data_IF_496738727157
#
_entry.id   IF_496738727157
#
_cell.length_a   1.000
_cell.length_b   1.000
_cell.length_c   1.000
_cell.angle_alpha   90.00
_cell.angle_beta   90.00
_cell.angle_gamma   90.00
#
_symmetry.space_group_name_H-M   'P 1'
#
loop_
_entity.id
_entity.type
_entity.pdbx_description
1 polymer ?
#
# COMPACT_ATOMS: atom_id res chain seq x y z
N UNK A 1 -4.87 -5.91 -14.57
CA UNK A 1 -4.52 -4.71 -13.29
C UNK A 1 -3.98 -5.41 -12.37
N UNK A 2 -3.23 -5.36 -11.81
CA UNK A 2 -2.53 -6.10 -10.33
C UNK A 2 -3.33 -6.26 -9.32
N UNK A 3 -3.27 -7.45 -8.40
CA UNK A 3 -3.92 -7.52 -6.90
C UNK A 3 -1.99 -7.38 -6.14
N UNK A 4 -2.37 -6.72 -5.02
CA UNK A 4 -1.89 -7.05 -3.79
C UNK A 4 -2.66 -6.91 -2.63
N UNK A 5 -2.95 -8.65 -2.40
CA UNK A 5 -3.65 -9.06 -0.79
C UNK A 5 -2.36 -8.17 0.31
N UNK A 6 -3.04 -7.85 1.18
CA UNK A 6 -2.00 -6.71 1.91
C UNK A 6 -1.36 -8.16 3.36
N UNK A 7 -0.63 -7.49 3.92
CA UNK A 7 -0.34 -7.94 5.56
C UNK A 7 0.07 -6.63 5.76
N UNK A 8 -0.82 -6.15 7.06
CA UNK A 8 -0.31 -5.13 8.10
C UNK A 8 0.08 -6.18 9.33
N UNK A 9 1.47 -5.60 9.89
CA UNK A 9 2.05 -6.43 10.38
C UNK A 9 2.87 -5.26 11.86
N UNK A 10 2.32 -5.74 12.92
CA UNK A 10 2.47 -5.60 14.55
C UNK A 10 3.04 -6.65 15.09
N UNK A 11 4.11 -6.31 16.31
CA UNK A 11 4.60 -7.20 16.96
C UNK A 11 5.26 -8.42 16.30
N UNK A 12 5.45 -8.96 15.05
CA UNK A 12 5.52 -10.12 14.52
C UNK A 12 4.17 -10.62 13.66
N UNK A 13 2.60 -9.92 13.90
CA UNK A 13 2.04 -10.85 13.60
C UNK A 13 0.82 -10.29 12.12
N UNK A 14 0.21 -10.42 12.38
CA UNK A 14 -1.29 -10.69 10.99
C UNK A 14 -2.21 -9.47 11.53
N UNK A 15 -1.93 -8.43 11.28
CA UNK A 15 -3.13 -7.60 11.90
C UNK A 15 -3.85 -6.48 11.16
N UNK A 16 -4.97 -6.19 11.12
CA UNK A 16 -5.64 -5.16 10.87
C UNK A 16 -6.21 -4.26 11.53
N UNK A 17 -5.92 -2.65 11.11
CA UNK A 17 -6.83 -1.20 11.86
C UNK A 17 -8.06 -0.68 11.23
N UNK A 18 -8.98 -0.98 11.76
CA UNK A 18 -10.41 -0.31 11.58
C UNK A 18 -9.88 1.62 10.91
N UNK A 19 -9.60 2.13 10.10
CA UNK A 19 -9.61 3.34 9.67
C UNK A 19 -7.79 3.83 10.15
N UNK A 20 -7.16 2.84 10.48
CA UNK A 20 -5.80 2.80 11.22
C UNK A 20 -5.80 3.43 12.46
N UNK A 21 -6.80 3.46 13.33
CA UNK A 21 -7.01 2.83 14.73
C UNK A 21 -6.44 2.36 15.26
N UNK A 22 -4.85 2.16 15.92
CA UNK A 22 -4.16 1.39 16.48
C UNK A 22 -5.00 1.05 17.69
N UNK A 23 -6.09 1.67 18.20
CA UNK A 23 -7.11 0.70 19.81
C UNK A 23 -8.08 -0.44 18.99
N UNK A 24 -8.37 0.34 17.70
CA UNK A 24 -9.28 -0.78 16.80
C UNK A 24 -8.64 -1.98 16.14
N UNK A 25 -7.49 -2.51 16.71
CA UNK A 25 -6.93 -3.44 15.95
C UNK A 25 -7.63 -5.13 16.10
N UNK A 26 -7.28 -6.02 15.24
CA UNK A 26 -8.00 -7.17 15.52
C UNK A 26 -7.01 -7.78 14.58
N UNK A 27 -6.33 -9.46 15.55
CA UNK A 27 -5.17 -9.92 14.94
C UNK A 27 -5.62 -11.15 14.29
N UNK A 28 -5.17 -11.34 13.11
CA UNK A 28 -5.97 -12.34 12.08
C UNK A 28 -4.75 -13.38 11.95
N UNK A 29 -3.50 -13.58 12.40
CA UNK A 29 -3.11 -14.68 12.05
C UNK A 29 -1.76 -14.44 12.95
N UNK A 30 -0.74 -15.31 13.19
CA UNK A 30 0.61 -15.27 14.37
C UNK A 30 1.99 -15.64 13.17
N UNK A 31 1.74 -16.52 12.38
CA UNK A 31 2.67 -16.33 11.12
C UNK A 31 2.38 -15.90 9.54
N UNK A 32 3.12 -14.44 9.37
CA UNK A 32 3.24 -13.63 8.34
C UNK A 32 3.32 -14.53 6.95
N UNK A 33 4.35 -15.69 7.37
CA UNK A 33 4.72 -16.26 6.24
C UNK A 33 3.56 -17.12 6.10
N UNK A 34 2.82 -18.17 6.91
CA UNK A 34 2.01 -18.66 6.37
C UNK A 34 0.89 -17.95 5.59
N UNK A 35 0.33 -16.72 5.85
CA UNK A 35 -0.69 -16.13 5.43
C UNK A 35 -0.02 -15.84 3.57
N UNK A 36 1.39 -15.40 3.79
CA UNK A 36 1.58 -15.02 2.52
C UNK A 36 1.44 -16.82 1.72
N UNK A 37 1.80 -17.68 1.98
CA UNK A 37 1.65 -18.99 1.39
C UNK A 37 0.15 -19.14 0.71
N UNK A 38 -0.84 -18.62 1.78
CA UNK A 38 -1.91 -18.91 1.53
C UNK A 38 -2.28 -18.08 -0.21
N UNK A 39 -1.71 -16.55 0.74
CA UNK A 39 -1.89 -15.77 -0.76
C UNK A 39 -1.52 -16.09 -2.16
N UNK A 40 -0.39 -16.52 -2.08
CA UNK A 40 0.76 -17.61 -3.11
C UNK A 40 -0.26 -18.28 -3.54
N UNK A 41 -0.73 -19.43 -3.02
CA UNK A 41 -1.63 -20.57 -3.35
C UNK A 41 -2.39 -20.29 -3.84
N UNK A 42 -3.42 -18.98 -3.37
CA UNK A 42 -4.43 -18.27 -4.08
C UNK A 42 -4.01 -17.28 -5.59
N UNK A 43 -2.87 -18.49 -6.01
CA UNK A 43 -2.65 -17.47 -7.15
C UNK A 43 -2.44 -15.95 -6.86
N UNK A 44 -1.86 -15.25 -5.91
CA UNK A 44 -1.48 -14.09 -5.79
C UNK A 44 -0.17 -14.01 -6.25
N UNK A 45 0.46 -12.78 -7.07
CA UNK A 45 2.13 -12.60 -7.33
C UNK A 45 2.67 -11.46 -6.60
N UNK A 46 1.94 -10.52 -6.19
CA UNK A 46 2.58 -9.65 -5.76
C UNK A 46 1.82 -9.62 -3.89
N UNK A 47 2.63 -8.92 -3.47
CA UNK A 47 2.01 -8.82 -1.74
C UNK A 47 2.32 -7.23 -1.25
N UNK A 48 1.54 -6.65 -0.62
CA UNK A 48 1.66 -6.05 0.33
C UNK A 48 1.92 -5.49 1.47
N UNK A 49 2.85 -5.07 2.30
CA UNK A 49 3.29 -5.28 3.22
C UNK A 49 3.37 -3.82 4.33
N UNK A 50 2.82 -4.10 5.07
CA UNK A 50 2.82 -2.30 6.07
C UNK A 50 3.62 -2.77 7.21
N UNK A 51 4.89 -2.10 7.72
CA UNK A 51 5.25 -2.03 9.08
C UNK A 51 4.59 -1.04 9.92
N UNK A 52 3.69 -1.16 10.91
CA UNK A 52 2.67 -0.36 11.45
C UNK A 52 3.51 0.05 12.68
N UNK A 53 4.29 -0.86 13.18
CA UNK A 53 5.31 -0.61 14.37
C UNK A 53 6.49 0.87 13.69
N UNK A 54 7.25 0.10 12.64
CA UNK A 54 7.76 1.32 12.27
C UNK A 54 7.26 2.47 11.80
N UNK A 55 6.22 2.68 11.13
CA UNK A 55 5.61 3.61 10.77
C UNK A 55 4.95 4.63 12.09
N UNK A 56 4.48 3.89 12.93
CA UNK A 56 4.09 4.76 14.27
C UNK A 56 5.50 5.41 15.19
N UNK A 57 6.66 4.79 15.24
CA UNK A 57 8.03 5.39 15.61
C UNK A 57 9.34 4.92 14.97
N UNK A 58 8.96 4.54 14.11
CA UNK A 58 10.01 4.33 13.39
C UNK A 58 11.24 3.39 13.44
N UNK A 59 10.70 2.23 14.55
CA UNK A 59 11.21 1.25 14.73
C UNK A 59 11.63 0.53 13.84
N UNK A 60 12.43 -1.42 13.47
CA UNK A 60 13.16 -2.10 12.83
C UNK A 60 12.09 -3.25 13.62
N UNK A 61 11.32 -3.16 14.34
CA UNK A 61 10.73 -4.41 15.30
C UNK A 61 9.89 -5.58 14.30
N UNK A 62 9.29 -5.22 13.26
CA UNK A 62 8.88 -6.19 11.94
C UNK A 62 10.20 -6.74 10.97
N UNK A 63 11.47 -5.84 10.77
CA UNK A 63 12.25 -6.71 10.24
C UNK A 63 12.80 -8.12 9.91
N UNK A 64 12.93 -8.39 10.89
CA UNK A 64 13.05 -10.41 10.91
C UNK A 64 12.16 -11.16 9.99
N UNK A 65 10.87 -10.60 10.53
CA UNK A 65 9.73 -11.22 9.69
C UNK A 65 9.32 -10.27 7.63
N UNK A 66 10.02 -8.63 7.93
CA UNK A 66 9.81 -9.00 6.41
C UNK A 66 10.77 -9.62 5.83
N UNK A 67 12.35 -9.76 6.61
CA UNK A 67 12.74 -10.56 5.89
C UNK A 67 13.02 -11.97 6.00
N UNK A 68 12.07 -12.50 6.56
CA UNK A 68 11.64 -14.03 6.30
C UNK A 68 10.38 -14.29 5.35
N UNK A 69 9.65 -12.79 4.74
CA UNK A 69 8.62 -12.86 3.63
C UNK A 69 9.55 -12.40 2.35
N UNK A 70 10.79 -12.13 2.51
CA UNK A 70 11.29 -12.17 1.37
C UNK A 70 12.46 -13.31 1.16
N UNK A 71 12.42 -13.75 1.94
CA UNK A 71 13.60 -15.40 2.00
C UNK A 71 12.28 -16.21 1.67
N UNK A 72 11.57 -15.85 1.65
CA UNK A 72 10.32 -17.14 1.20
C UNK A 72 9.98 -17.50 -0.35
N UNK A 73 9.55 -16.37 -0.65
CA UNK A 73 9.95 -15.77 -2.64
C UNK A 73 8.03 -16.26 -2.66
N UNK A 74 8.35 -16.18 -4.01
CA UNK A 74 7.13 -16.74 -5.14
C UNK A 74 5.99 -15.45 -4.71
N UNK A 75 6.32 -13.95 -4.45
CA UNK A 75 5.75 -13.00 -4.29
C UNK A 75 6.48 -11.54 -4.60
N UNK A 76 6.22 -11.51 -5.31
CA UNK A 76 7.20 -9.43 -5.49
C UNK A 76 6.31 -8.91 -3.98
N UNK A 77 7.17 -8.68 -3.64
CA UNK A 77 6.87 -7.97 -1.97
C UNK A 77 6.98 -6.61 -2.57
N UNK A 78 6.63 -5.22 -1.76
CA UNK A 78 6.42 -4.11 -1.65
C UNK A 78 5.95 -4.15 -0.13
N UNK A 79 6.56 -2.95 0.58
CA UNK A 79 7.14 -2.59 2.17
C UNK A 79 6.67 -1.07 1.89
N UNK A 80 6.01 -0.98 3.30
CA UNK A 80 5.83 0.38 3.37
C UNK A 80 5.99 0.52 5.21
N UNK A 81 5.89 1.80 6.07
CA UNK A 81 6.03 1.96 6.90
C UNK A 81 6.89 2.29 7.76
N UNK A 82 7.35 3.24 8.26
CA UNK A 82 8.84 3.61 8.91
C UNK A 82 9.85 4.33 7.84
N UNK A 83 9.95 4.26 6.63
CA UNK A 83 11.13 4.33 5.88
C UNK A 83 11.23 5.84 5.05
N UNK A 84 12.35 6.29 6.44
CA UNK A 84 12.39 7.39 6.54
C UNK A 84 14.20 8.25 5.88
N UNK A 85 14.77 7.05 5.82
CA UNK A 85 16.12 7.19 5.34
C UNK A 85 17.03 6.38 4.21
N UNK A 86 17.58 6.69 3.22
CA UNK A 86 18.11 5.47 2.07
C UNK A 86 18.66 4.58 2.79
N UNK A 87 19.35 4.77 3.72
CA UNK A 87 19.85 3.08 4.67
C UNK A 87 18.50 2.55 4.51
N UNK A 88 17.94 2.47 5.05
CA UNK A 88 16.11 1.76 5.27
C UNK A 88 15.76 1.04 3.97
N UNK A 89 16.12 2.05 2.80
CA UNK A 89 15.37 1.12 1.48
C UNK A 89 16.62 0.51 1.08
N UNK A 90 17.70 0.93 0.86
CA UNK A 90 18.64 -0.08 0.72
C UNK A 90 18.54 -1.37 1.78
N UNK A 91 18.62 -1.54 2.74
CA UNK A 91 17.87 -2.69 3.53
C UNK A 91 17.10 -3.39 3.15
N UNK A 92 15.74 -2.89 2.69
CA UNK A 92 14.74 -3.66 2.54
C UNK A 92 15.16 -3.96 0.88
N UNK A 93 15.59 -3.32 0.30
CA UNK A 93 16.00 -3.78 -1.00
C UNK A 93 17.03 -5.06 -1.23
N UNK A 94 17.90 -5.19 -0.40
CA UNK A 94 19.34 -6.03 -0.09
C UNK A 94 17.73 -7.52 -0.02
N UNK A 95 17.17 -7.44 0.90
CA UNK A 95 16.52 -8.90 1.32
C UNK A 95 15.40 -8.90 0.06
N UNK A 96 15.72 -8.87 -0.61
CA UNK A 96 14.91 -9.31 -1.89
C UNK A 96 13.60 -8.53 -1.93
N UNK A 97 13.33 -7.35 -1.34
CA UNK A 97 11.61 -6.50 -1.38
C UNK A 97 11.84 -5.67 -2.46
N UNK A 98 11.18 -6.46 -3.86
CA UNK A 98 10.68 -5.35 -5.25
C UNK A 98 10.74 -3.96 -5.18
N UNK A 99 10.28 -3.46 -3.93
CA UNK A 99 9.51 -2.06 -4.26
C UNK A 99 9.54 -1.63 -2.54
N UNK A 100 10.02 -0.35 -2.05
CA UNK A 100 10.01 0.55 -0.95
C UNK A 100 8.62 1.60 -0.93
N UNK A 101 7.88 1.66 -0.14
CA UNK A 101 6.66 2.90 -0.16
C UNK A 101 7.33 3.97 0.74
N UNK A 102 7.32 5.14 0.00
CA UNK A 102 7.66 6.30 1.05
C UNK A 102 6.09 6.81 1.25
N UNK A 103 5.72 7.50 2.47
CA UNK A 103 4.90 7.43 3.20
C UNK A 103 5.00 8.87 3.06
N UNK A 104 5.08 9.31 4.96
CA UNK A 104 5.29 10.75 5.41
C UNK A 104 6.09 11.43 5.12
N UNK A 105 7.70 10.38 5.02
CA UNK A 105 8.95 11.39 4.18
C UNK A 105 8.46 12.13 3.15
N UNK A 106 7.42 11.01 2.12
CA UNK A 106 7.05 12.26 0.60
C UNK A 106 6.95 13.22 0.69
N UNK A 107 5.92 13.51 1.49
CA UNK A 107 5.57 14.74 2.19
C UNK A 107 6.06 16.38 2.93
N UNK A 108 7.06 15.56 3.92
CA UNK A 108 7.95 16.01 5.02
C UNK A 108 9.52 16.90 4.48
N UNK A 109 9.77 15.42 3.66
CA UNK A 109 11.10 15.57 2.79
C UNK A 109 10.62 15.48 1.51
N UNK A 110 10.73 16.12 0.62
CA UNK A 110 10.47 16.31 -0.79
C UNK A 110 11.49 15.90 -1.51
N UNK A 111 12.52 17.09 -0.86
CA UNK A 111 14.00 17.00 -1.51
C UNK A 111 14.49 15.51 -1.66
N UNK A 112 14.19 14.95 -0.56
CA UNK A 112 14.70 13.61 -0.34
C UNK A 112 13.58 12.64 -1.26
N UNK A 113 12.82 12.91 -1.13
CA UNK A 113 11.56 11.79 -2.19
C UNK A 113 12.13 12.09 -3.93
N UNK A 114 12.38 12.86 -4.00
CA UNK A 114 12.79 13.38 -5.70
C UNK A 114 13.79 12.41 -5.97
N UNK A 115 15.19 12.75 -4.78
CA UNK A 115 15.92 11.92 -5.04
C UNK A 115 16.03 10.54 -5.11
N UNK A 116 15.21 9.97 -4.09
CA UNK A 116 15.05 8.57 -3.93
C UNK A 116 14.35 8.01 -5.46
N UNK A 117 13.25 8.69 -5.73
CA UNK A 117 12.61 8.69 -7.10
C UNK A 117 13.42 8.51 -8.28
N UNK A 118 14.81 9.30 -8.46
CA UNK A 118 15.39 9.35 -9.70
C UNK A 118 16.81 8.30 -9.44
N UNK A 119 16.90 7.88 -8.09
CA UNK A 119 17.82 7.06 -7.95
C UNK A 119 17.65 5.52 -7.75
N UNK A 120 15.85 5.08 -7.65
CA UNK A 120 15.63 4.22 -7.91
C UNK A 120 14.40 3.76 -8.70
N UNK A 121 13.96 4.72 -9.00
CA UNK A 121 13.08 4.37 -10.09
C UNK A 121 11.65 3.30 -9.91
N UNK A 122 11.54 2.95 -10.38
CA UNK A 122 10.47 1.55 -10.06
C UNK A 122 10.21 0.80 -8.90
N UNK A 123 11.27 0.71 -8.12
CA UNK A 123 11.86 0.22 -6.41
C UNK A 123 11.29 1.43 -5.69
N UNK A 124 10.71 2.28 -6.04
CA UNK A 124 10.03 3.05 -4.82
C UNK A 124 8.42 3.21 -5.68
N UNK A 125 7.45 3.54 -4.61
CA UNK A 125 6.14 3.62 -4.54
C UNK A 125 6.23 4.77 -3.86
N UNK A 126 5.30 5.52 -4.33
CA UNK A 126 4.59 6.94 -3.13
C UNK A 126 3.08 6.66 -1.95
N UNK A 127 3.30 6.41 -1.04
CA UNK A 127 1.96 6.18 -0.40
C UNK A 127 1.21 7.76 -0.39
N UNK A 128 -0.02 8.01 -0.32
CA UNK A 128 -1.17 9.30 -0.47
C UNK A 128 -1.90 8.59 0.40
N UNK A 129 -1.42 8.74 1.49
CA UNK A 129 -3.22 8.23 2.27
C UNK A 129 -3.70 10.01 2.65
N UNK A 130 -4.90 10.19 2.02
CA UNK A 130 -5.76 11.49 1.95
C UNK A 130 -7.16 10.85 3.58
N UNK A 131 -7.57 12.34 4.34
CA UNK A 131 -8.40 12.58 4.91
C UNK A 131 -9.25 13.98 4.60
N UNK A 132 -10.11 13.71 4.61
CA UNK A 132 -11.32 14.84 3.80
C UNK A 132 -10.40 15.38 2.64
N UNK A 133 -9.43 14.58 1.83
CA UNK A 133 -8.91 15.33 0.39
C UNK A 133 -7.84 15.77 0.78
N UNK A 134 -7.34 15.76 1.24
CA UNK A 134 -6.06 16.26 2.66
C UNK A 134 -4.70 15.30 2.78
N UNK A 135 -3.19 15.39 2.47
CA UNK A 135 -2.67 14.11 2.94
C UNK A 135 -2.42 14.44 4.23
N UNK A 136 -2.21 12.94 4.43
CA UNK A 136 -3.06 12.90 6.19
C UNK A 136 -0.67 11.78 6.07
N UNK A 137 0.20 12.24 7.25
CA UNK A 137 1.15 12.02 7.75
C UNK A 137 1.28 11.17 9.39
N UNK A 138 2.41 10.55 9.86
CA UNK A 138 2.96 10.00 10.92
C UNK A 138 1.80 8.78 10.97
N UNK A 139 1.13 7.99 10.07
CA UNK A 139 0.55 7.14 10.42
C UNK A 139 -0.69 7.76 10.80
N UNK A 140 -1.60 8.79 10.06
CA UNK A 140 -2.59 9.28 9.92
C UNK A 140 -3.38 10.13 10.95
N UNK A 141 -2.17 10.58 11.85
CA UNK A 141 -2.26 11.32 13.14
C UNK A 141 -2.35 12.61 12.60
N UNK A 142 -2.19 13.12 11.48
CA UNK A 142 -1.58 14.41 11.30
C UNK A 142 -2.04 14.63 9.57
N UNK A 143 -3.01 15.41 9.85
CA UNK A 143 -3.33 16.00 8.53
C UNK A 143 -2.63 17.42 7.72
N UNK A 144 -1.67 17.10 6.67
CA UNK A 144 -1.04 18.24 6.43
C UNK A 144 -1.92 19.09 5.49
N UNK A 145 -1.51 20.45 5.25
CA UNK A 145 -2.45 21.60 4.58
C UNK A 145 -2.08 20.87 2.65
N UNK A 146 -1.57 19.74 2.58
CA UNK A 146 -1.17 19.70 0.87
C UNK A 146 -2.36 18.64 0.13
N UNK A 147 -3.44 19.67 -0.45
CA UNK A 147 -4.46 18.34 -1.17
C UNK A 147 -3.68 16.88 -1.94
N UNK A 148 -4.64 16.00 -1.52
CA UNK A 148 -3.87 15.21 -2.13
C UNK A 148 -3.47 14.96 -3.59
N UNK A 149 -4.43 15.43 -4.44
CA UNK A 149 -4.32 15.51 -5.82
C UNK A 149 -3.46 16.42 -6.49
N UNK A 150 -3.04 17.59 -5.74
CA UNK A 150 -2.39 18.27 -5.65
C UNK A 150 -0.61 17.36 -5.56
N UNK A 151 -0.88 17.16 -4.34
CA UNK A 151 0.41 16.24 -4.03
C UNK A 151 0.60 15.29 -5.41
N UNK A 152 -0.17 14.63 -5.76
CA UNK A 152 -0.32 13.33 -6.81
C UNK A 152 0.41 14.52 -8.39
N UNK A 153 0.38 14.92 -8.57
CA UNK A 153 0.42 16.01 -9.98
C UNK A 153 2.23 16.23 -9.60
N UNK A 154 2.28 16.77 -8.24
CA UNK A 154 3.87 17.04 -8.10
C UNK A 154 5.00 15.82 -8.05
N UNK A 155 4.27 15.02 -7.09
CA UNK A 155 4.88 13.66 -7.37
C UNK A 155 5.12 13.33 -9.03
N UNK A 156 4.46 13.29 -9.96
CA UNK A 156 4.34 13.04 -11.38
C UNK A 156 5.58 13.61 -12.12
N UNK A 157 5.98 15.23 -11.28
CA UNK A 157 6.34 16.00 -12.05
C UNK A 157 7.94 15.87 -11.26
N UNK A 158 7.45 15.08 -9.90
CA UNK A 158 9.25 14.52 -9.90
C UNK A 158 9.58 13.36 -10.65
N UNK A 159 8.72 12.47 -11.47
CA UNK A 159 9.22 11.27 -11.58
C UNK A 159 8.88 10.28 -11.22
N UNK A 160 7.66 10.25 -10.47
CA UNK A 160 7.19 8.86 -9.95
C UNK A 160 5.81 8.54 -10.83
N UNK A 161 6.41 6.86 -10.78
CA UNK A 161 5.64 6.54 -11.42
C UNK A 161 4.24 5.59 -11.32
N UNK A 162 4.40 5.40 -9.65
CA UNK A 162 3.99 4.12 -9.21
C UNK A 162 3.15 5.15 -7.40
N UNK A 163 2.29 5.19 -7.77
CA UNK A 163 1.12 6.20 -6.50
C UNK A 163 0.65 5.11 -5.84
N UNK A 164 0.50 4.80 -4.77
CA UNK A 164 -0.57 4.18 -3.90
C UNK A 164 -1.26 5.30 -2.79
N UNK A 165 -2.31 5.23 -3.42
CA UNK A 165 -3.36 6.69 -3.04
C UNK A 165 -4.66 5.75 -2.51
N UNK A 166 -4.73 5.97 -0.60
CA UNK A 166 -5.65 5.58 0.03
C UNK A 166 -6.53 6.57 0.27
N UNK A 167 -8.22 6.69 0.20
CA UNK A 167 -8.72 7.34 0.75
C UNK A 167 -9.06 6.77 2.08
N UNK A 168 -8.84 7.61 3.24
CA UNK A 168 -8.79 7.13 4.62
C UNK A 168 -10.39 6.48 5.27
N UNK A 169 -11.24 7.69 4.91
CA UNK A 169 -12.43 7.22 4.86
C UNK A 169 -13.34 5.79 4.70
N UNK A 170 -12.57 5.58 3.49
CA UNK A 170 -13.23 3.69 3.06
C UNK A 170 -12.68 3.08 3.75
N UNK A 171 -11.63 3.29 4.34
CA UNK A 171 -10.22 2.04 4.77
C UNK A 171 -10.29 1.53 5.78
N UNK A 172 -10.75 0.03 6.13
CA UNK A 172 -11.37 -0.77 6.74
C UNK A 172 -12.81 -0.91 6.73
N UNK A 173 -13.75 0.36 6.03
CA UNK A 173 -15.00 0.24 6.81
C UNK A 173 -16.21 -0.56 6.07
N UNK A 174 -15.62 -1.12 4.80
CA UNK A 174 -16.33 -2.15 4.37
C UNK A 174 -17.49 -1.70 3.73
N UNK A 175 -17.20 -0.56 3.19
CA UNK A 175 -18.59 0.15 2.29
C UNK A 175 -18.45 0.32 1.37
N UNK A 176 -16.88 -0.10 -0.11
CA UNK A 176 -16.33 0.44 -0.89
C UNK A 176 -15.66 1.31 -1.42
N UNK A 177 -14.39 1.27 -1.94
CA UNK A 177 -13.83 2.34 -2.51
C UNK A 177 -13.85 3.64 -3.38
N UNK A 178 -12.94 4.75 -2.92
CA UNK A 178 -13.27 6.16 -3.64
C UNK A 178 -13.35 5.98 -5.43
N UNK A 179 -15.03 5.33 -6.02
CA UNK A 179 -14.16 4.90 -7.20
C UNK A 179 -14.00 6.29 -8.02
N UNK A 180 -15.12 7.81 -7.59
CA UNK A 180 -14.78 8.51 -8.37
C UNK A 180 -13.64 9.33 -7.96
N UNK A 181 -13.18 9.28 -6.92
CA UNK A 181 -11.61 9.65 -6.86
C UNK A 181 -10.45 8.88 -7.86
N UNK A 182 -10.45 7.54 -7.92
CA UNK A 182 -9.66 7.28 -8.79
C UNK A 182 -9.77 7.69 -10.63
N UNK A 183 -11.01 7.91 -10.80
CA UNK A 183 -11.41 8.24 -12.28
C UNK A 183 -10.78 9.84 -12.12
N UNK A 184 -10.75 11.05 -11.16
CA UNK A 184 -10.29 11.87 -11.56
C UNK A 184 -9.23 11.83 -11.66
N UNK A 185 -8.27 11.03 -10.75
CA UNK A 185 -6.95 10.82 -10.66
C UNK A 185 -6.13 10.31 -11.94
N UNK A 186 -7.19 9.55 -12.94
CA UNK A 186 -6.79 8.92 -14.34
C UNK A 186 -6.64 10.09 -15.06
N UNK A 187 -7.63 10.88 -15.09
CA UNK A 187 -7.99 12.13 -15.80
C UNK A 187 -7.20 13.10 -15.90
N UNK A 188 -6.55 13.91 -14.52
CA UNK A 188 -5.76 14.63 -13.91
C UNK A 188 -4.33 14.59 -13.71
N UNK A 189 -3.91 13.43 -13.91
CA UNK A 189 -2.19 12.78 -13.42
C UNK A 189 -1.76 11.40 -14.48
N UNK A 190 -1.95 11.90 -15.58
CA UNK A 190 -1.95 10.87 -16.62
C UNK A 190 -0.27 10.14 -16.76
N UNK A 191 -0.40 8.94 -17.03
CA UNK A 191 0.76 8.44 -17.14
C UNK A 191 1.67 7.92 -15.58
N UNK A 192 0.91 8.26 -14.72
CA UNK A 192 0.94 7.45 -13.10
C UNK A 192 0.66 6.20 -13.08
N UNK A 193 1.09 5.25 -12.81
CA UNK A 193 0.30 3.80 -12.30
C UNK A 193 -0.17 4.03 -10.87
N UNK A 194 -1.32 4.36 -10.77
CA UNK A 194 -1.75 4.24 -9.30
C UNK A 194 -2.61 2.95 -8.60
N UNK A 195 -2.02 2.73 -7.55
CA UNK A 195 -2.74 1.57 -6.56
C UNK A 195 -3.72 2.08 -5.76
N UNK A 196 -4.81 1.26 -5.98
CA UNK A 196 -6.31 1.46 -5.05
C UNK A 196 -6.18 1.10 -4.06
N UNK A 197 -6.48 1.54 -2.53
CA UNK A 197 -6.23 1.45 -1.70
C UNK A 197 -7.32 2.07 -0.67
N UNK A 198 -7.69 1.17 0.26
CA UNK A 198 -8.67 1.45 1.38
C UNK A 198 -10.05 1.35 0.47
N UNK A 199 -11.04 0.10 1.46
CA UNK A 199 -12.46 0.20 1.45
C UNK A 199 -12.51 -0.94 -0.02
N UNK A 200 -11.92 -1.20 -0.96
CA UNK A 200 -12.30 -2.39 -1.94
C UNK A 200 -13.05 -3.60 -1.22
N UNK A 201 -14.37 -3.86 -1.35
CA UNK A 201 -15.15 -4.80 -0.80
C UNK A 201 -16.40 -5.85 -1.86
N UNK A 202 -16.02 -5.51 -3.19
CA UNK A 202 -16.27 -6.21 -4.21
C UNK A 202 -15.96 -6.45 -5.62
N UNK A 203 -16.16 -7.50 -6.05
CA UNK A 203 -16.20 -7.77 -7.35
C UNK A 203 -15.98 -6.80 -8.42
N UNK A 204 -17.13 -6.25 -8.10
CA UNK A 204 -17.74 -5.29 -9.10
C UNK A 204 -16.71 -3.99 -9.78
N UNK A 205 -16.05 -3.70 -7.92
CA UNK A 205 -15.19 -2.39 -7.98
C UNK A 205 -13.99 -2.66 -8.28
N UNK A 206 -13.54 -4.49 -8.53
CA UNK A 206 -12.17 -4.59 -8.64
C UNK A 206 -12.61 -4.09 -10.13
N UNK A 207 -13.53 -4.57 -11.09
CA UNK A 207 -13.95 -4.54 -12.52
C UNK A 207 -13.60 -3.11 -12.99
N UNK A 208 -14.68 -2.08 -12.32
CA UNK A 208 -14.42 -0.75 -12.79
C UNK A 208 -13.27 -0.28 -12.49
N UNK A 209 -12.49 -0.53 -11.36
CA UNK A 209 -10.99 0.11 -11.55
C UNK A 209 -10.13 -0.48 -12.62
N UNK A 210 -10.17 -1.88 -13.18
CA UNK A 210 -9.84 -2.48 -14.02
C UNK A 210 -10.22 -1.94 -15.68
N UNK A 211 -11.36 -1.31 -15.07
CA UNK A 211 -12.10 -0.68 -17.09
C UNK A 211 -11.36 0.94 -17.03
N UNK A 212 -11.07 1.61 -15.47
CA UNK A 212 -10.64 2.65 -15.84
C UNK A 212 -8.72 2.93 -16.32
N UNK A 213 -8.55 1.56 -16.20
CA UNK A 213 -7.07 1.55 -16.23
C UNK A 213 -5.94 2.03 -15.18
N UNK A 214 -6.59 1.82 -13.64
CA UNK A 214 -5.85 1.27 -12.53
C UNK A 214 -5.28 0.41 -12.70
N UNK A 215 -3.52 0.44 -11.89
CA UNK A 215 -2.69 -0.31 -12.36
C UNK A 215 -2.51 -1.37 -11.38
N UNK A 216 -3.24 -0.85 -10.29
CA UNK A 216 -3.19 -2.32 -9.41
C UNK A 216 -4.61 -1.83 -8.43
N UNK A 217 -4.85 -2.61 -7.36
CA UNK A 217 -5.32 -2.96 -6.50
C UNK A 217 -4.84 -3.44 -4.62
N UNK A 218 -5.36 -2.88 -3.88
CA UNK A 218 -4.52 -3.58 -2.89
C UNK A 218 -6.10 -4.15 -1.57
N UNK A 219 -5.80 -5.61 -1.52
CA UNK A 219 -7.28 -5.91 -0.86
C UNK A 219 -6.50 -6.44 0.70
N UNK A 220 -6.97 -5.52 2.06
CA UNK A 220 -7.12 -5.88 2.91
C UNK A 220 -8.28 -6.49 3.61
N UNK A 221 -8.55 -6.06 4.67
CA UNK A 221 -9.80 -6.42 5.56
C UNK A 221 -11.14 -6.97 4.68
N UNK A 222 -11.11 -7.21 3.25
CA UNK A 222 -12.35 -7.93 2.43
C UNK A 222 -11.71 -9.11 2.42
N UNK A 223 -10.64 -9.50 2.12
CA UNK A 223 -9.80 -10.58 1.94
C UNK A 223 -9.96 -11.60 3.83
N UNK A 224 -9.74 -11.03 4.48
CA UNK A 224 -9.77 -11.57 6.09
C UNK A 224 -11.01 -11.82 6.51
N UNK A 225 -12.10 -11.15 6.12
CA UNK A 225 -13.42 -11.12 6.56
C UNK A 225 -14.44 -11.90 5.49
N UNK A 226 -14.03 -12.74 4.83
CA UNK A 226 -14.30 -13.71 3.62
C UNK A 226 -15.08 -13.02 2.27
N UNK A 227 -15.03 -11.49 2.61
CA UNK A 227 -16.21 -11.02 1.53
C UNK A 227 -15.73 -10.60 0.09
N UNK A 228 -14.47 -11.38 -0.18
CA UNK A 228 -13.87 -10.94 -1.40
C UNK A 228 -12.83 -12.69 -1.54
N UNK A 229 -13.11 -13.33 -2.25
CA UNK A 229 -12.25 -14.37 -2.71
C UNK A 229 -11.24 -13.94 -3.15
N UNK A 230 -9.95 -14.48 -2.80
CA UNK A 230 -8.79 -13.98 -3.76
C UNK A 230 -8.54 -14.94 -4.98
N UNK A 231 -8.74 -16.13 -4.79
CA UNK A 231 -8.28 -17.05 -6.31
C UNK A 231 -9.37 -16.20 -7.12
N UNK A 232 -10.46 -16.35 -7.11
CA UNK A 232 -11.91 -15.65 -8.26
C UNK A 232 -11.39 -13.85 -8.10
N UNK A 233 -10.89 -13.19 -7.31
CA UNK A 233 -10.45 -12.13 -7.89
C UNK A 233 -9.51 -11.89 -8.60
N UNK A 234 -8.24 -13.04 -8.58
CA UNK A 234 -7.14 -13.06 -9.33
C UNK A 234 -7.69 -13.44 -10.83
N UNK A 235 -8.59 -14.29 -10.96
CA UNK A 235 -9.03 -15.00 -12.15
C UNK A 235 -9.39 -13.60 -13.09
N UNK A 236 -10.33 -13.03 -12.20
CA UNK A 236 -11.45 -11.56 -12.75
C UNK A 236 -10.51 -10.88 -13.62
N UNK A 237 -9.59 -10.16 -12.36
CA UNK A 237 -8.82 -9.32 -12.78
C UNK A 237 -7.47 -9.38 -13.08
N UNK A 238 -6.35 -9.74 -12.41
CA UNK A 238 -5.16 -9.94 -12.95
C UNK A 238 -4.57 -10.89 -14.30
N UNK A 239 -3.72 -9.89 -14.61
CA UNK A 239 -3.43 -10.35 -16.06
C UNK A 239 -2.01 -11.38 -15.54
#
# INVERSE_FOLDING_TARGET
MQLFPAIDLRGGKVVRLTQGDYSRMTVYGEDPCAQAREFLAAGAKNLHVVDLDGAKDGTLSNYDTIAALAKQGGLYIEVGGGIRTEERIETYLSLGVGRCILGSVAVTDFAFTARMLKKYGDKIAVGVDAKDGYVAIHGWKEVSAEPGMDFCKRLAAAGCTAIIYTDIACDGAMRGTNLGLYRTLAKEVPGVAFTASGGISSEAELLELKKMGTAAAILGKSLYTGALDLARCVQLVQE
#
